data_IF_406591082710
#
_entry.id   IF_406591082710
#
_cell.length_a   1.000
_cell.length_b   1.000
_cell.length_c   1.000
_cell.angle_alpha   90.00
_cell.angle_beta   90.00
_cell.angle_gamma   90.00
#
_symmetry.space_group_name_H-M   'P 1'
#
loop_
_entity.id
_entity.type
_entity.pdbx_description
1 polymer ?
#
# COMPACT_ATOMS: atom_id res chain seq x y z
N UNK A 1 22.77 0.85 14.99
CA UNK A 1 21.71 1.83 15.45
C UNK A 1 20.48 1.52 15.16
N UNK A 2 19.34 2.63 15.80
CA UNK A 2 18.02 1.49 15.72
C UNK A 2 17.68 2.43 14.57
N UNK A 3 16.83 1.41 13.33
CA UNK A 3 16.23 2.22 12.55
C UNK A 3 15.52 3.21 12.60
N UNK A 4 15.36 4.15 11.88
CA UNK A 4 14.16 5.59 12.11
C UNK A 4 13.46 5.68 11.04
N UNK A 5 12.57 6.42 11.09
CA UNK A 5 11.69 7.20 9.85
C UNK A 5 11.34 8.15 10.61
N UNK A 6 11.09 9.13 9.69
CA UNK A 6 9.85 10.29 10.17
C UNK A 6 8.87 10.72 9.07
N UNK A 7 7.83 10.93 9.06
CA UNK A 7 6.97 12.16 8.65
C UNK A 7 6.35 13.55 9.57
N UNK A 8 6.15 13.90 8.42
CA UNK A 8 5.30 15.13 9.00
C UNK A 8 3.88 15.58 8.16
N UNK A 9 2.77 15.56 8.96
CA UNK A 9 1.63 15.79 8.24
C UNK A 9 0.83 16.89 8.85
N UNK A 10 -0.39 17.52 7.86
CA UNK A 10 -1.36 18.10 8.22
C UNK A 10 -2.28 17.80 9.63
N UNK A 11 -2.76 17.80 10.34
CA UNK A 11 -4.00 16.83 11.51
C UNK A 11 -4.96 17.01 10.46
N UNK A 12 -5.36 17.94 10.31
CA UNK A 12 -6.68 18.56 9.37
C UNK A 12 -6.83 17.14 8.27
N UNK A 13 -6.18 17.38 7.62
CA UNK A 13 -5.95 16.16 6.47
C UNK A 13 -6.22 14.82 6.98
N UNK A 14 -5.12 14.39 7.61
CA UNK A 14 -5.22 13.21 8.35
C UNK A 14 -6.27 12.66 9.00
N UNK A 15 -7.36 13.84 9.81
CA UNK A 15 -8.22 13.17 11.03
C UNK A 15 -9.44 13.04 9.78
N UNK A 16 -9.43 13.67 8.62
CA UNK A 16 -10.58 13.88 7.79
C UNK A 16 -10.57 12.61 6.68
N UNK A 17 -9.21 12.05 6.36
CA UNK A 17 -8.76 10.73 5.94
C UNK A 17 -8.82 9.58 6.86
N UNK A 18 -8.60 9.78 8.14
CA UNK A 18 -9.28 8.69 9.31
C UNK A 18 -10.60 8.54 9.34
N UNK A 19 -11.43 9.73 9.50
CA UNK A 19 -13.12 9.64 10.00
C UNK A 19 -13.70 8.84 8.58
N UNK A 20 -13.29 9.47 7.38
CA UNK A 20 -13.88 8.46 6.17
C UNK A 20 -13.44 7.29 6.07
N UNK A 21 -12.35 6.08 6.54
CA UNK A 21 -12.26 5.12 6.82
C UNK A 21 -13.17 4.74 7.62
N UNK A 22 -13.11 5.41 8.63
CA UNK A 22 -13.96 4.63 9.84
C UNK A 22 -15.57 4.98 9.67
N UNK A 23 -16.14 5.71 8.86
CA UNK A 23 -17.10 5.56 8.30
C UNK A 23 -17.80 4.08 7.52
N UNK A 24 -16.84 4.01 6.47
CA UNK A 24 -16.62 2.84 5.55
C UNK A 24 -16.28 1.63 6.43
N UNK A 25 -16.03 1.55 7.66
CA UNK A 25 -15.40 0.06 8.40
C UNK A 25 -16.08 -0.09 9.76
N UNK A 26 -16.67 1.24 10.46
CA UNK A 26 -17.52 1.27 11.06
C UNK A 26 -17.20 1.82 12.67
N UNK A 27 -17.82 2.15 13.35
CA UNK A 27 -17.19 3.19 14.52
C UNK A 27 -17.05 2.31 15.66
N UNK A 28 -17.25 1.09 15.88
CA UNK A 28 -17.56 -0.20 17.11
C UNK A 28 -16.49 -0.09 18.30
N UNK A 29 -16.67 -0.20 18.99
CA UNK A 29 -15.33 -0.56 19.85
C UNK A 29 -14.77 -1.78 19.79
N UNK A 30 -15.59 -2.76 19.60
CA UNK A 30 -15.43 -4.01 19.34
C UNK A 30 -14.85 -4.30 18.15
N UNK A 31 -14.35 -2.70 16.60
CA UNK A 31 -14.00 -3.18 16.07
C UNK A 31 -12.57 -3.21 15.74
N UNK A 32 -11.75 -4.34 15.70
CA UNK A 32 -10.61 -4.19 15.31
C UNK A 32 -9.77 -4.19 14.47
N UNK A 33 -10.26 -3.57 13.59
CA UNK A 33 -9.49 -3.14 12.29
C UNK A 33 -8.06 -2.47 12.37
N UNK A 34 -7.50 -2.73 11.64
CA UNK A 34 -5.72 -2.41 11.84
C UNK A 34 -6.24 -1.93 10.12
N UNK A 35 -5.28 -0.34 10.71
CA UNK A 35 -4.47 0.69 9.46
C UNK A 35 -2.74 0.38 9.26
N UNK A 36 -2.53 -0.18 8.16
CA UNK A 36 -1.21 -0.04 7.72
C UNK A 36 -0.87 1.06 7.10
N UNK A 37 0.39 1.77 7.95
CA UNK A 37 0.69 3.50 6.87
C UNK A 37 2.17 3.09 6.45
N UNK A 38 1.86 3.04 5.18
CA UNK A 38 3.64 3.27 4.39
C UNK A 38 4.02 4.61 4.00
N UNK A 39 4.88 4.68 4.91
CA UNK A 39 5.96 6.08 4.93
C UNK A 39 6.47 6.04 3.24
N UNK A 40 6.39 6.66 2.51
CA UNK A 40 7.02 6.35 1.23
C UNK A 40 7.79 7.95 1.18
N UNK A 41 8.56 8.62 -0.10
CA UNK A 41 8.72 9.80 -0.91
C UNK A 41 8.25 10.79 -0.82
N UNK A 42 7.74 11.64 -0.19
CA UNK A 42 6.58 12.61 -0.35
C UNK A 42 4.92 12.48 -0.07
N UNK A 43 4.90 11.13 0.65
CA UNK A 43 3.65 10.93 1.01
C UNK A 43 3.30 9.81 1.87
N UNK A 44 2.07 9.87 2.50
CA UNK A 44 1.52 8.12 3.54
C UNK A 44 1.15 7.47 2.72
N UNK A 45 0.84 6.38 2.79
CA UNK A 45 0.07 5.36 1.97
C UNK A 45 -0.61 4.76 3.19
N UNK A 46 -2.24 4.73 3.24
CA UNK A 46 -3.03 4.29 4.15
C UNK A 46 -3.62 2.74 3.57
N UNK A 47 -4.15 1.85 4.27
CA UNK A 47 -4.23 0.43 4.02
C UNK A 47 -5.01 -0.06 4.85
N UNK A 48 -6.21 -0.50 4.63
CA UNK A 48 -7.57 -0.67 5.30
C UNK A 48 -7.52 -2.00 4.41
N UNK A 49 -7.78 -2.99 4.94
CA UNK A 49 -9.08 -4.18 3.99
C UNK A 49 -10.23 -3.10 3.15
N UNK A 50 -9.98 -3.38 1.60
CA UNK A 50 -10.64 -2.56 0.52
C UNK A 50 -10.38 -1.13 0.46
N UNK A 51 -9.34 -0.73 1.30
CA UNK A 51 -9.66 0.89 1.24
C UNK A 51 -7.77 1.42 1.06
N UNK A 52 -7.50 1.86 0.29
CA UNK A 52 -5.63 2.45 -0.17
C UNK A 52 -6.08 3.93 -0.62
N UNK A 53 -5.67 4.80 0.24
CA UNK A 53 -5.38 6.08 0.22
C UNK A 53 -4.29 6.24 0.32
N UNK A 54 -3.60 7.57 -0.60
CA UNK A 54 -2.15 8.01 -0.19
C UNK A 54 -2.57 9.93 0.01
N UNK A 55 -1.98 9.98 1.11
CA UNK A 55 -1.49 11.70 1.61
C UNK A 55 -0.49 12.22 1.48
N UNK A 56 -0.01 13.33 0.72
CA UNK A 56 1.01 14.37 1.02
C UNK A 56 1.58 14.78 2.22
N UNK A 57 3.16 14.47 2.40
CA UNK A 57 3.36 14.69 3.64
C UNK A 57 5.20 14.41 3.72
N UNK A 58 5.54 15.75 4.17
CA UNK A 58 7.42 15.64 4.39
C UNK A 58 7.64 14.66 4.69
N UNK A 59 8.36 13.52 4.50
CA UNK A 59 8.96 12.38 4.62
C UNK A 59 10.58 12.48 4.96
N UNK A 60 10.72 11.61 5.98
CA UNK A 60 12.19 11.07 5.71
C UNK A 60 12.28 9.48 6.55
N UNK A 61 12.98 9.54 5.72
CA UNK A 61 13.29 7.79 5.23
C UNK A 61 11.81 6.99 4.97
N UNK A 62 11.68 5.62 4.65
CA UNK A 62 10.54 4.59 4.50
C UNK A 62 10.50 3.75 5.26
N UNK A 63 9.60 3.57 5.62
CA UNK A 63 9.03 2.98 6.48
C UNK A 63 7.26 2.36 6.78
N UNK A 64 7.41 0.94 7.54
CA UNK A 64 5.78 1.10 7.47
C UNK A 64 5.80 0.72 8.75
N UNK A 65 3.90 0.38 9.52
CA UNK A 65 3.75 0.54 10.66
C UNK A 65 2.09 -0.16 10.74
N UNK A 66 1.84 -1.00 11.72
CA UNK A 66 0.22 -1.18 11.58
C UNK A 66 -0.38 -1.17 12.97
N UNK A 67 -1.12 -0.27 12.95
CA UNK A 67 -1.94 0.38 14.50
C UNK A 67 -3.35 0.40 14.11
N UNK A 68 -3.67 0.05 15.56
CA UNK A 68 -5.36 -0.17 15.56
C UNK A 68 -6.11 1.24 14.75
N UNK A 69 -6.85 1.20 13.98
CA UNK A 69 -7.20 2.42 13.30
C UNK A 69 -8.12 3.51 14.39
N UNK A 70 -9.37 2.89 15.10
CA UNK A 70 -9.59 3.60 16.17
C UNK A 70 -8.44 4.70 17.08
N UNK A 71 -7.88 3.40 17.58
CA UNK A 71 -6.71 4.18 18.45
C UNK A 71 -5.65 5.15 18.04
N UNK A 72 -5.31 5.32 16.79
CA UNK A 72 -4.52 5.69 15.68
C UNK A 72 -5.76 7.25 16.01
N UNK A 73 -6.76 7.18 15.28
CA UNK A 73 -7.51 8.29 15.04
C UNK A 73 -7.79 8.93 16.39
N UNK A 74 -7.84 8.52 17.66
CA UNK A 74 -7.90 8.89 19.09
C UNK A 74 -6.62 9.98 19.54
N UNK A 75 -5.27 9.18 19.36
CA UNK A 75 -4.17 10.08 19.08
C UNK A 75 -3.72 11.22 18.36
N UNK A 76 -4.29 10.96 17.11
CA UNK A 76 -4.48 12.04 15.98
C UNK A 76 -5.45 13.17 16.61
N UNK A 77 -6.33 13.26 16.68
CA UNK A 77 -7.69 13.96 17.47
C UNK A 77 -7.32 14.33 18.65
N UNK A 78 -6.48 14.19 19.73
CA UNK A 78 -5.77 14.53 21.34
C UNK A 78 -5.08 15.48 21.34
N UNK A 79 -3.97 15.16 19.65
CA UNK A 79 -2.66 16.71 19.77
C UNK A 79 -3.49 17.78 19.76
N UNK A 80 -2.66 18.92 20.02
CA UNK A 80 -3.10 20.52 20.02
C UNK A 80 -2.26 20.91 18.55
N UNK A 81 -1.25 20.15 18.04
CA UNK A 81 0.08 20.81 17.06
C UNK A 81 -0.88 20.24 15.53
N UNK A 82 -0.38 21.52 14.67
CA UNK A 82 -0.69 21.24 13.36
C UNK A 82 0.21 21.85 12.46
N UNK A 83 1.25 21.41 12.13
CA UNK A 83 1.46 19.67 11.27
C UNK A 83 1.50 18.99 12.26
N UNK A 84 1.56 17.73 12.15
CA UNK A 84 1.40 16.61 13.62
C UNK A 84 2.91 16.11 13.04
N UNK A 85 4.00 15.74 13.84
CA UNK A 85 5.49 15.34 13.22
C UNK A 85 5.26 13.68 14.22
N UNK A 86 5.19 12.83 12.85
CA UNK A 86 5.75 11.36 13.78
C UNK A 86 7.08 11.10 13.57
N UNK A 87 7.78 10.46 14.70
CA UNK A 87 9.20 9.97 14.80
C UNK A 87 8.71 8.21 14.88
N UNK A 88 8.99 7.44 14.29
CA UNK A 88 9.40 6.04 14.53
C UNK A 88 10.63 5.57 14.52
N UNK A 89 10.95 5.21 16.18
CA UNK A 89 12.23 4.35 16.11
C UNK A 89 11.87 2.82 16.75
N UNK A 90 12.13 1.78 16.11
CA UNK A 90 12.43 0.72 16.42
C UNK A 90 10.71 0.53 16.41
N UNK A 91 9.75 -0.25 17.13
CA UNK A 91 8.60 -0.56 17.52
C UNK A 91 7.75 0.98 18.29
N UNK A 92 8.74 1.83 18.81
CA UNK A 92 7.76 3.08 18.99
C UNK A 92 8.03 4.40 18.20
N UNK A 93 6.63 4.93 18.76
CA UNK A 93 6.21 5.70 17.10
C UNK A 93 6.06 6.45 18.40
N UNK A 94 6.57 7.99 17.90
CA UNK A 94 6.46 9.08 18.87
C UNK A 94 5.44 10.27 18.53
N UNK A 95 5.08 10.82 18.72
CA UNK A 95 4.46 12.19 18.25
C UNK A 95 3.98 12.97 19.36
N UNK A 96 4.72 14.44 19.06
CA UNK A 96 4.96 15.07 19.99
C UNK A 96 5.83 14.65 21.58
N UNK A 97 4.52 15.06 22.50
CA UNK A 97 5.27 13.96 24.00
C UNK A 97 4.44 12.97 24.44
N UNK A 98 3.59 12.16 22.95
CA UNK A 98 2.98 11.48 23.35
C UNK A 98 4.27 9.75 22.17
N UNK A 99 4.04 8.63 23.06
CA UNK A 99 4.18 7.53 22.64
C UNK A 99 3.77 6.41 22.48
N UNK A 100 3.66 5.35 21.69
CA UNK A 100 3.05 4.34 21.46
C UNK A 100 3.87 3.49 21.07
N UNK A 101 3.69 2.06 20.81
CA UNK A 101 3.74 0.76 20.65
C UNK A 101 3.13 0.85 19.09
N UNK A 102 3.61 0.10 18.18
CA UNK A 102 3.43 -0.41 16.79
C UNK A 102 4.36 -1.17 16.62
N UNK A 103 3.75 -2.07 15.27
CA UNK A 103 4.56 -3.70 15.16
C UNK A 103 5.11 -2.27 13.38
N UNK A 104 6.18 -2.32 13.17
CA UNK A 104 7.23 -1.42 12.56
C UNK A 104 7.97 -2.63 11.32
N UNK A 105 8.15 -1.94 10.36
CA UNK A 105 9.12 -2.12 8.96
C UNK A 105 9.75 -1.44 8.45
N UNK A 106 11.11 -1.28 8.82
CA UNK A 106 11.81 -0.67 7.93
C UNK A 106 12.21 -1.30 6.86
N UNK A 107 12.24 -0.05 5.48
CA UNK A 107 12.79 -0.54 4.09
C UNK A 107 14.01 0.16 3.83
N UNK A 108 14.90 -0.40 3.31
CA UNK A 108 15.93 0.27 2.30
C UNK A 108 15.24 0.54 0.99
N UNK A 109 15.15 1.25 0.30
CA UNK A 109 14.49 2.09 -1.03
C UNK A 109 14.18 0.72 -2.01
N UNK A 110 15.57 0.08 -1.94
CA UNK A 110 15.48 -0.81 -2.78
C UNK A 110 14.58 -2.08 -2.57
N UNK A 111 14.04 -2.17 -1.24
CA UNK A 111 13.13 -3.45 -1.00
C UNK A 111 11.70 -2.72 -0.96
N UNK A 112 11.34 -1.46 -1.13
CA UNK A 112 10.19 -0.93 -1.45
C UNK A 112 9.46 -1.22 -2.79
N UNK A 113 10.45 -1.35 -3.72
CA UNK A 113 10.10 -2.25 -5.48
C UNK A 113 9.71 -3.36 -4.84
N UNK A 114 10.36 -4.66 -4.35
CA UNK A 114 9.99 -5.78 -4.08
C UNK A 114 8.72 -6.11 -3.25
N UNK A 115 8.29 -5.33 -2.38
CA UNK A 115 6.74 -4.89 -1.76
C UNK A 115 5.77 -4.23 -2.14
N UNK A 116 5.72 -4.13 -3.50
CA UNK A 116 4.58 -3.70 -4.44
C UNK A 116 4.33 -5.15 -4.23
N UNK A 117 2.76 -5.21 -4.09
CA UNK A 117 2.24 -6.45 -4.12
C UNK A 117 1.72 -6.52 -5.56
N UNK A 118 2.79 -7.38 -6.67
CA UNK A 118 2.55 -7.67 -7.87
C UNK A 118 1.14 -7.83 -8.07
N UNK A 119 0.23 -7.95 -8.95
CA UNK A 119 -1.00 -8.36 -8.68
C UNK A 119 -0.81 -10.03 -8.85
N UNK A 120 -2.03 -10.47 -8.54
CA UNK A 120 -1.39 -11.76 -7.58
C UNK A 120 -1.49 -13.59 -8.91
N UNK A 121 -0.92 -12.96 -9.81
CA UNK A 121 -0.96 -14.26 -11.02
C UNK A 121 0.46 -14.36 -11.06
N UNK A 122 1.67 -13.92 -10.14
CA UNK A 122 3.21 -14.62 -10.22
C UNK A 122 3.07 -15.20 -9.29
N UNK A 123 3.75 -16.59 -9.61
CA UNK A 123 4.79 -17.63 -8.71
C UNK A 123 5.90 -16.41 -8.24
N UNK A 124 5.71 -16.25 -7.14
CA UNK A 124 6.92 -15.15 -6.57
C UNK A 124 8.23 -16.01 -7.08
N UNK A 125 8.49 -17.13 -6.53
CA UNK A 125 9.18 -18.42 -7.13
C UNK A 125 10.06 -17.59 -8.04
N UNK A 126 8.84 -17.77 -9.67
CA UNK A 126 9.52 -17.23 -10.77
C UNK A 126 10.08 -15.64 -10.70
N UNK A 127 9.44 -14.89 -10.19
CA UNK A 127 10.56 -13.74 -10.24
C UNK A 127 11.81 -13.26 -9.80
N UNK A 128 11.65 -14.33 -8.72
CA UNK A 128 12.77 -14.17 -7.85
C UNK A 128 13.82 -15.14 -8.62
N UNK A 129 13.88 -16.05 -9.73
CA UNK A 129 14.15 -16.96 -10.58
C UNK A 129 15.05 -15.67 -11.64
N UNK A 130 14.03 -15.20 -12.19
CA UNK A 130 14.08 -14.34 -13.06
C UNK A 130 14.46 -12.87 -13.07
N UNK A 131 14.62 -12.33 -11.60
CA UNK A 131 15.43 -11.26 -11.07
C UNK A 131 17.00 -11.84 -10.85
N UNK A 132 17.28 -13.18 -10.09
CA UNK A 132 18.55 -13.54 -9.75
C UNK A 132 19.55 -14.17 -11.07
N UNK A 133 18.62 -14.40 -12.15
CA UNK A 133 19.53 -14.54 -13.64
C UNK A 133 19.93 -13.42 -14.06
N UNK A 134 20.05 -12.28 -13.36
CA UNK A 134 20.82 -11.21 -13.88
C UNK A 134 19.94 -10.10 -15.35
N UNK A 135 18.96 -10.36 -15.76
CA UNK A 135 18.85 -10.13 -17.63
C UNK A 135 17.23 -8.95 -17.30
N UNK A 136 16.44 -9.24 -16.44
CA UNK A 136 15.22 -8.16 -16.06
C UNK A 136 15.19 -7.06 -14.97
N UNK A 137 14.67 -6.47 -15.31
CA UNK A 137 13.91 -5.31 -13.73
C UNK A 137 12.77 -5.90 -13.56
N UNK A 138 12.04 -5.96 -12.21
CA UNK A 138 10.67 -6.44 -11.65
C UNK A 138 9.85 -5.64 -12.66
N UNK A 139 10.09 -3.74 -13.30
CA UNK A 139 9.34 -3.89 -14.13
C UNK A 139 9.24 -4.47 -15.66
N UNK A 140 10.12 -4.51 -15.94
CA UNK A 140 9.88 -5.37 -17.57
C UNK A 140 9.11 -6.52 -17.91
N UNK A 141 9.59 -7.52 -16.40
CA UNK A 141 8.59 -8.47 -15.98
C UNK A 141 7.32 -8.35 -15.89
N UNK A 142 7.18 -7.49 -14.97
CA UNK A 142 5.59 -7.32 -15.22
C UNK A 142 5.10 -6.40 -16.38
N UNK A 143 5.84 -6.03 -17.36
CA UNK A 143 5.19 -5.23 -18.50
C UNK A 143 5.29 -6.59 -19.42
N UNK A 144 5.85 -7.45 -19.35
CA UNK A 144 5.84 -8.49 -21.01
C UNK A 144 4.81 -9.17 -20.25
N UNK A 145 4.98 -9.90 -18.84
CA UNK A 145 3.63 -10.42 -18.56
C UNK A 145 2.17 -9.85 -19.28
N UNK A 146 1.77 -8.46 -18.78
CA UNK A 146 1.04 -8.11 -19.60
C UNK A 146 0.52 -7.96 -20.08
N UNK A 147 1.72 -7.80 -21.63
CA UNK A 147 1.38 -7.99 -22.76
C UNK A 147 1.19 -9.53 -23.50
N UNK A 148 1.59 -10.34 -22.61
CA UNK A 148 1.14 -11.77 -23.39
C UNK A 148 0.15 -11.98 -22.65
N UNK A 149 -0.46 -11.35 -21.26
CA UNK A 149 -1.93 -11.49 -21.06
C UNK A 149 -3.30 -11.03 -22.08
N UNK A 150 -2.75 -10.15 -22.64
CA UNK A 150 -3.49 -9.19 -23.89
C UNK A 150 -2.95 -9.56 -24.70
N UNK A 151 -2.09 -10.13 -25.25
CA UNK A 151 -2.31 -10.93 -26.70
C UNK A 151 -2.93 -12.17 -26.52
N UNK A 152 -2.95 -13.06 -25.20
CA UNK A 152 -3.78 -14.13 -25.43
C UNK A 152 -5.21 -13.69 -24.58
N UNK A 153 -5.59 -12.42 -24.27
CA UNK A 153 -7.15 -12.19 -24.31
C UNK A 153 -7.59 -12.01 -25.70
N UNK A 154 -6.76 -11.37 -26.22
CA UNK A 154 -7.04 -10.83 -27.74
C UNK A 154 -7.10 -12.04 -28.73
N UNK A 155 -6.13 -12.86 -28.21
CA UNK A 155 -6.24 -14.56 -29.29
C UNK A 155 -8.33 -15.03 -29.03
N UNK A 156 -8.01 -15.08 -27.65
CA UNK A 156 -9.50 -15.76 -26.83
C UNK A 156 -10.85 -15.16 -27.94
N UNK A 157 -10.77 -13.33 -27.84
CA UNK A 157 -11.43 -12.82 -28.26
C UNK A 157 -12.04 -12.74 -29.77
N UNK A 158 -10.79 -13.23 -30.45
CA UNK A 158 -10.49 -13.04 -32.13
C UNK A 158 -11.52 -14.98 -32.58
N UNK A 159 -11.21 -15.94 -31.48
CA UNK A 159 -11.72 -17.18 -31.65
C UNK A 159 -13.08 -17.44 -31.46
N UNK A 160 -13.86 -16.41 -30.43
CA UNK A 160 -14.63 -16.08 -29.93
C UNK A 160 -15.63 -15.74 -30.95
N UNK A 161 -15.22 -14.39 -31.97
CA UNK A 161 -15.91 -13.61 -32.85
C UNK A 161 -15.90 -14.86 -34.48
N UNK A 162 -15.01 -15.66 -34.70
CA UNK A 162 -15.08 -16.58 -35.46
C UNK A 162 -15.93 -17.58 -35.28
N UNK A 163 -16.51 -18.16 -33.96
CA UNK A 163 -17.20 -19.10 -33.55
C UNK A 163 -18.35 -18.35 -33.58
N UNK A 164 -18.75 -16.98 -33.41
CA UNK A 164 -20.24 -16.75 -33.40
C UNK A 164 -20.30 -16.42 -35.11
N UNK A 165 -19.63 -16.15 -36.01
CA UNK A 165 -19.60 -15.87 -37.37
C UNK A 165 -20.37 -16.60 -37.58
N UNK A 166 -19.58 -18.03 -37.73
CA UNK A 166 -19.90 -19.55 -38.08
C UNK A 166 -21.47 -19.76 -37.36
N UNK A 167 -21.40 -19.76 -36.26
CA UNK A 167 -23.04 -19.93 -36.07
C UNK A 167 -24.41 -18.86 -36.75
N UNK A 168 -23.90 -17.50 -37.20
CA UNK A 168 -24.70 -16.80 -37.59
C UNK A 168 -24.54 -17.02 -39.48
N UNK A 169 -23.68 -17.61 -39.71
CA UNK A 169 -23.36 -18.09 -40.84
C UNK A 169 -24.38 -19.40 -41.57
N UNK A 170 -24.80 -20.11 -40.38
CA UNK A 170 -25.69 -21.48 -40.63
C UNK A 170 -27.26 -21.48 -39.68
N UNK A 171 -27.58 -20.15 -39.84
CA UNK A 171 -28.72 -19.58 -39.44
C UNK A 171 -29.50 -18.76 -40.52
#
# INVERSE_FOLDING_TARGET
MIPSAEFTIGKSTLLKTLSQIIKITGNSPKNKTTVEITIIDGFIQLVVPGINLKLQAVTKSTAKFTVRLLYFNDVVKTHRLDPLQFIIEGEMIKVDNYAFKAKTTFFETDEILRSIDLPINYQAGHLISMTQSGGYTAGEIAFNNLEEQRIQALKTLKDDINRIALIAALT
#
